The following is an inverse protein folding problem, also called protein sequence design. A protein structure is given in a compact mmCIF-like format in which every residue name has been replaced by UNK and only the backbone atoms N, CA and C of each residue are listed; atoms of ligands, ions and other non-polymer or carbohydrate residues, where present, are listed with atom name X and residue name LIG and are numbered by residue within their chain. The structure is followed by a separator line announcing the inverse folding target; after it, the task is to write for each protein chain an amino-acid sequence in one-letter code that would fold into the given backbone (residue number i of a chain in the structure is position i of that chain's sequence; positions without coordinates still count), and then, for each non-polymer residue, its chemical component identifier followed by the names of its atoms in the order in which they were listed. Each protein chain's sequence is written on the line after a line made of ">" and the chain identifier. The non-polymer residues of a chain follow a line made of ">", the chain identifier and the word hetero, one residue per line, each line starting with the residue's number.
data_IF_339962610875
#
_entry.id   IF_339962610875
#
_cell.length_a   1.000
_cell.length_b   1.000
_cell.length_c   1.000
_cell.angle_alpha   90.00
_cell.angle_beta   90.00
_cell.angle_gamma   90.00
#
_symmetry.space_group_name_H-M   'P 1'
#
loop_
_entity.id
_entity.type
_entity.pdbx_description
1 polymer ?
#
# COMPACT_ATOMS: atom_id res chain seq x y z
N UNK A 1 23.53 -25.30 -15.95
CA UNK A 1 23.53 -24.91 -14.99
C UNK A 1 22.41 -24.10 -15.14
N UNK A 2 21.19 -24.31 -13.78
CA UNK A 2 20.27 -23.42 -13.66
C UNK A 2 20.51 -22.44 -12.99
N UNK A 3 20.13 -21.95 -13.82
CA UNK A 3 20.83 -19.75 -13.65
C UNK A 3 19.35 -19.78 -12.25
N UNK A 4 19.74 -19.72 -11.36
CA UNK A 4 18.84 -18.99 -10.11
C UNK A 4 17.96 -18.18 -10.82
N UNK A 5 16.58 -17.73 -10.51
CA UNK A 5 15.86 -16.77 -11.25
C UNK A 5 16.52 -15.43 -10.34
N UNK A 6 17.31 -14.53 -11.25
CA UNK A 6 17.53 -13.00 -10.31
C UNK A 6 16.36 -12.34 -10.06
N UNK A 7 15.59 -12.29 -8.94
CA UNK A 7 14.58 -11.29 -8.72
C UNK A 7 15.21 -9.78 -9.02
N UNK A 8 13.56 -8.63 -9.39
CA UNK A 8 14.37 -8.01 -10.00
C UNK A 8 14.73 -6.76 -9.23
N UNK A 9 14.75 -6.77 -7.95
CA UNK A 9 15.06 -6.23 -7.11
C UNK A 9 17.39 -6.76 -7.00
N UNK A 10 16.85 -7.81 -7.27
CA UNK A 10 18.81 -8.19 -6.97
C UNK A 10 19.37 -7.66 -8.86
N UNK A 11 18.23 -7.63 -9.56
CA UNK A 11 18.99 -7.35 -10.59
C UNK A 11 19.03 -5.67 -11.23
N UNK A 12 18.72 -5.05 -10.26
CA UNK A 12 18.52 -3.63 -9.85
C UNK A 12 19.43 -3.18 -9.49
N UNK A 13 19.66 -3.74 -8.43
CA UNK A 13 21.16 -3.65 -7.35
C UNK A 13 22.28 -4.17 -8.11
N UNK A 14 22.15 -4.95 -8.99
CA UNK A 14 23.81 -5.33 -9.74
C UNK A 14 24.08 -4.72 -10.91
N UNK A 15 22.66 -3.52 -11.56
CA UNK A 15 22.94 -2.75 -12.65
C UNK A 15 23.09 -1.65 -11.95
N UNK A 16 22.85 -1.21 -10.54
CA UNK A 16 23.24 -0.15 -10.23
C UNK A 16 24.88 -0.43 -10.13
N UNK A 17 25.72 -1.25 -9.41
CA UNK A 17 26.73 -1.61 -8.98
C UNK A 17 27.61 -1.57 -9.94
N UNK A 18 27.41 -2.75 -10.67
CA UNK A 18 28.29 -2.80 -12.21
C UNK A 18 28.22 -1.80 -13.08
N UNK A 19 27.22 -1.34 -13.87
CA UNK A 19 27.03 -0.35 -14.67
C UNK A 19 26.59 1.01 -14.63
N UNK A 20 26.09 1.62 -13.46
CA UNK A 20 25.25 2.71 -13.54
C UNK A 20 26.47 3.95 -12.56
N UNK A 21 26.62 3.07 -11.28
CA UNK A 21 27.87 4.02 -10.60
C UNK A 21 28.74 4.00 -11.30
N UNK A 22 29.61 3.08 -11.56
CA UNK A 22 30.70 3.03 -12.15
C UNK A 22 30.87 4.26 -13.73
N UNK A 23 29.34 4.62 -14.06
CA UNK A 23 29.60 5.42 -15.39
C UNK A 23 29.35 6.67 -14.36
N UNK A 24 28.65 6.96 -13.72
CA UNK A 24 28.34 8.32 -12.82
C UNK A 24 29.84 8.71 -12.45
N UNK A 25 30.73 8.08 -11.08
CA UNK A 25 31.06 8.11 -10.59
C UNK A 25 32.73 8.83 -12.21
N UNK A 26 32.63 8.23 -12.82
CA UNK A 26 33.96 8.55 -14.18
C UNK A 26 33.58 9.89 -14.88
N UNK A 27 31.72 10.21 -14.96
CA UNK A 27 31.35 11.54 -16.06
C UNK A 27 30.96 12.78 -15.27
N UNK A 28 30.55 12.05 -13.88
CA UNK A 28 30.16 13.20 -12.86
C UNK A 28 30.89 13.01 -11.55
N UNK A 29 31.82 13.13 -11.46
CA UNK A 29 33.03 12.73 -9.76
C UNK A 29 32.32 13.46 -9.12
N UNK A 30 31.73 13.14 -7.90
CA UNK A 30 31.18 13.62 -6.63
C UNK A 30 29.50 14.21 -6.87
N UNK A 31 29.19 13.59 -8.15
CA UNK A 31 27.37 13.62 -7.56
C UNK A 31 27.00 13.26 -6.53
N UNK A 32 26.38 13.76 -5.55
CA UNK A 32 25.70 13.30 -4.42
C UNK A 32 23.93 13.23 -5.47
N UNK A 33 23.49 11.88 -4.81
CA UNK A 33 22.20 11.32 -5.15
C UNK A 33 21.81 9.95 -4.51
N UNK A 34 20.57 9.83 -4.15
CA UNK A 34 20.37 8.57 -4.07
C UNK A 34 19.38 7.31 -4.84
N UNK A 35 20.06 6.25 -5.08
CA UNK A 35 19.61 4.89 -5.84
C UNK A 35 18.94 4.17 -4.99
N UNK A 36 18.22 3.66 -5.58
CA UNK A 36 17.19 2.19 -5.11
C UNK A 36 16.40 1.70 -5.96
N UNK A 37 15.60 1.06 -5.80
CA UNK A 37 14.17 0.44 -6.97
C UNK A 37 13.12 0.94 -6.40
N UNK A 38 12.58 2.33 -7.18
CA UNK A 38 10.92 2.41 -6.47
C UNK A 38 10.36 2.56 -7.33
N UNK A 39 8.88 3.04 -7.49
CA UNK A 39 7.60 3.40 -8.19
C UNK A 39 6.72 1.80 -8.34
N UNK A 40 6.25 1.75 -9.28
CA UNK A 40 5.22 0.47 -9.78
C UNK A 40 6.09 -0.39 -10.26
N UNK A 41 5.63 -1.73 -9.88
CA UNK A 41 6.33 -2.92 -9.79
C UNK A 41 5.95 -4.12 -8.72
N UNK A 42 5.85 -5.22 -9.35
CA UNK A 42 5.59 -6.39 -8.23
C UNK A 42 7.18 -6.49 -7.77
N UNK A 43 8.47 -6.29 -8.45
CA UNK A 43 9.72 -6.13 -7.86
C UNK A 43 9.93 -5.44 -6.75
N UNK A 44 8.96 -4.51 -6.69
CA UNK A 44 9.46 -3.18 -5.91
C UNK A 44 8.75 -4.10 -4.63
N UNK A 45 7.81 -4.56 -4.22
CA UNK A 45 7.47 -5.38 -2.91
C UNK A 45 8.06 -6.58 -2.75
N UNK A 46 8.45 -7.18 -3.90
CA UNK A 46 9.45 -8.54 -3.84
C UNK A 46 8.10 -9.79 -4.32
N UNK A 47 7.61 -9.35 -5.08
CA UNK A 47 6.02 -10.53 -5.18
C UNK A 47 6.35 -11.16 -6.74
N UNK A 48 7.13 -10.14 -7.15
CA UNK A 48 7.92 -10.94 -9.16
C UNK A 48 7.94 -12.41 -8.88
N UNK A 49 7.66 -12.92 -10.17
CA UNK A 49 7.75 -14.19 -10.54
C UNK A 49 8.24 -13.97 -12.05
N UNK A 50 8.47 -15.25 -12.53
CA UNK A 50 8.94 -15.48 -13.71
C UNK A 50 7.63 -15.13 -14.79
N UNK A 51 6.69 -15.01 -14.47
CA UNK A 51 5.61 -14.84 -15.48
C UNK A 51 5.66 -13.54 -15.84
N UNK A 52 6.30 -12.31 -14.72
CA UNK A 52 5.75 -11.00 -14.56
C UNK A 52 7.26 -10.52 -14.92
N UNK A 53 8.11 -10.81 -15.91
CA UNK A 53 8.96 -10.45 -16.59
C UNK A 53 8.68 -10.24 -18.20
N UNK A 54 7.37 -10.12 -18.61
CA UNK A 54 7.14 -10.19 -19.73
C UNK A 54 6.28 -8.83 -20.33
N UNK A 55 6.23 -8.09 -19.52
CA UNK A 55 6.27 -6.71 -19.38
C UNK A 55 6.89 -5.42 -18.27
N UNK A 56 7.35 -3.98 -18.50
CA UNK A 56 7.59 -3.31 -17.85
C UNK A 56 8.51 -4.42 -16.47
N UNK A 57 9.41 -5.00 -16.63
CA UNK A 57 10.63 -5.83 -16.39
C UNK A 57 12.27 -5.12 -16.81
N UNK A 58 13.27 -5.44 -16.40
CA UNK A 58 14.30 -5.20 -17.12
C UNK A 58 15.41 -4.40 -15.90
N UNK A 59 16.19 -3.73 -16.68
CA UNK A 59 17.13 -2.69 -16.38
C UNK A 59 16.88 -1.64 -15.36
N UNK A 60 15.99 -1.62 -14.23
CA UNK A 60 15.84 -0.29 -13.97
C UNK A 60 15.95 0.00 -13.01
N UNK A 61 16.00 1.24 -12.29
CA UNK A 61 16.66 1.79 -11.51
C UNK A 61 15.52 3.30 -11.01
N UNK A 62 15.82 3.80 -10.15
CA UNK A 62 15.33 5.73 -9.36
C UNK A 62 16.85 5.51 -9.06
N UNK A 63 17.14 6.76 -9.68
CA UNK A 63 18.33 7.91 -8.70
C UNK A 63 17.68 9.46 -9.03
N UNK A 64 17.79 9.50 -7.48
CA UNK A 64 17.11 11.02 -6.73
C UNK A 64 18.61 11.99 -6.67
N UNK A 65 18.32 13.07 -7.52
CA UNK A 65 19.20 14.08 -7.74
C UNK A 65 18.81 15.41 -7.90
N UNK A 66 19.60 16.59 -6.99
CA UNK A 66 18.53 17.88 -6.23
C UNK A 66 19.22 18.57 -6.97
N UNK A 67 18.76 19.87 -6.81
CA UNK A 67 19.83 21.32 -7.64
C UNK A 67 19.22 20.79 -9.16
N UNK A 68 18.21 20.45 -9.66
CA UNK A 68 17.98 20.46 -11.17
C UNK A 68 18.44 20.05 -12.08
N UNK A 69 19.30 18.92 -11.60
CA UNK A 69 20.57 18.20 -12.27
C UNK A 69 19.70 17.19 -12.56
N UNK A 70 18.82 16.92 -12.63
CA UNK A 70 18.07 15.25 -13.34
C UNK A 70 17.93 15.39 -15.30
N UNK A 71 17.38 16.57 -15.66
CA UNK A 71 17.53 16.09 -17.16
C UNK A 71 18.96 15.55 -17.75
N UNK A 72 19.99 16.80 -17.08
CA UNK A 72 21.56 16.07 -17.27
C UNK A 72 21.78 14.90 -17.21
N UNK A 73 21.65 14.35 -15.92
CA UNK A 73 22.24 12.91 -15.55
C UNK A 73 20.82 11.93 -16.74
N UNK A 74 19.91 11.83 -16.97
CA UNK A 74 18.64 11.28 -18.18
C UNK A 74 19.59 11.24 -19.18
N UNK A 75 19.63 12.56 -19.74
CA UNK A 75 20.52 12.77 -20.95
C UNK A 75 22.24 11.82 -21.30
N UNK A 76 22.22 12.01 -20.29
CA UNK A 76 24.22 11.24 -19.87
C UNK A 76 23.96 10.16 -19.94
N UNK A 77 23.20 9.45 -19.23
CA UNK A 77 22.52 7.62 -18.85
C UNK A 77 22.13 7.80 -20.47
N UNK A 78 21.12 8.17 -21.35
CA UNK A 78 20.71 7.96 -22.79
C UNK A 78 21.77 7.71 -23.58
N UNK A 79 22.78 8.78 -23.23
CA UNK A 79 24.24 8.59 -24.59
C UNK A 79 25.07 7.45 -23.83
N UNK A 80 25.68 7.50 -22.88
CA UNK A 80 26.34 6.37 -22.39
C UNK A 80 26.09 4.65 -21.67
N UNK A 81 25.05 4.59 -21.40
CA UNK A 81 24.35 3.40 -21.12
C UNK A 81 24.72 1.97 -22.32
N UNK A 82 25.35 1.24 -22.25
CA UNK A 82 25.47 0.35 -23.02
C UNK A 82 24.44 -0.41 -23.54
N UNK A 83 24.51 -1.16 -24.97
CA UNK A 83 23.39 -1.38 -25.79
C UNK A 83 22.59 -2.48 -24.71
N UNK A 84 23.41 -3.59 -23.97
CA UNK A 84 23.09 -4.34 -23.33
C UNK A 84 23.82 -4.93 -22.03
N UNK A 85 23.46 -5.07 -20.92
CA UNK A 85 24.07 -5.97 -19.80
C UNK A 85 23.36 -7.54 -19.53
N UNK A 86 23.94 -8.10 -19.09
CA UNK A 86 23.57 -9.57 -19.02
C UNK A 86 22.69 -10.32 -19.85
N UNK A 87 22.53 -9.99 -21.42
CA UNK A 87 21.68 -10.16 -21.93
C UNK A 87 20.53 -9.45 -21.62
N UNK A 88 20.08 -8.47 -21.19
CA UNK A 88 19.39 -7.63 -21.57
C UNK A 88 19.42 -6.71 -21.77
N UNK A 89 18.68 -5.75 -22.63
CA UNK A 89 18.63 -4.09 -23.05
C UNK A 89 18.92 -3.43 -22.30
N UNK A 90 19.40 -2.73 -21.84
CA UNK A 90 19.14 -1.20 -21.16
C UNK A 90 17.91 -0.22 -21.65
N UNK A 91 17.74 -0.46 -23.13
CA UNK A 91 16.75 0.73 -23.58
C UNK A 91 15.51 -0.69 -24.28
N UNK A 92 14.52 -0.40 -23.80
CA UNK A 92 13.05 -1.03 -23.84
C UNK A 92 11.98 -0.20 -23.74
N UNK A 93 10.83 -0.58 -24.10
CA UNK A 93 9.77 0.06 -24.29
C UNK A 93 8.69 -0.42 -23.06
N UNK A 94 7.96 0.63 -22.35
CA UNK A 94 6.91 0.26 -21.59
C UNK A 94 5.26 0.31 -21.38
N UNK A 95 4.64 -0.49 -20.88
CA UNK A 95 2.99 0.29 -21.10
C UNK A 95 2.81 1.49 -20.86
N UNK A 96 2.99 1.91 -19.72
CA UNK A 96 3.27 3.17 -19.52
C UNK A 96 3.83 4.68 -20.36
N UNK A 97 4.91 3.69 -20.88
CA UNK A 97 5.61 4.79 -22.23
C UNK A 97 6.60 4.28 -23.52
N UNK A 98 5.63 4.04 -24.69
CA UNK A 98 5.98 3.36 -25.80
C UNK A 98 7.33 3.41 -26.48
N UNK A 99 8.52 3.79 -25.46
CA UNK A 99 9.62 4.72 -26.27
C UNK A 99 10.36 3.52 -26.03
N UNK A 100 11.37 2.91 -27.13
CA UNK A 100 12.93 2.69 -27.04
C UNK A 100 13.74 3.54 -26.21
N UNK A 101 13.96 4.07 -24.96
CA UNK A 101 15.08 4.53 -24.21
C UNK A 101 15.40 3.97 -23.23
N UNK A 102 16.07 4.12 -21.96
CA UNK A 102 17.34 3.84 -21.18
C UNK A 102 16.01 4.08 -19.69
N UNK A 103 15.85 2.97 -18.75
CA UNK A 103 14.84 2.82 -17.57
C UNK A 103 15.13 2.80 -16.67
N UNK A 104 16.10 3.98 -16.33
CA UNK A 104 16.69 4.40 -15.23
C UNK A 104 15.48 5.92 -15.31
N UNK A 105 14.86 6.05 -14.01
CA UNK A 105 14.00 7.35 -13.83
C UNK A 105 14.84 7.99 -12.93
N UNK A 106 15.08 9.36 -13.63
CA UNK A 106 15.73 10.41 -13.15
C UNK A 106 15.17 11.51 -12.54
N UNK A 107 15.14 11.96 -11.10
CA UNK A 107 14.52 13.45 -10.78
C UNK A 107 14.53 13.52 -9.48
N UNK A 108 14.28 15.31 -8.98
CA UNK A 108 14.88 14.75 -7.55
C UNK A 108 13.58 14.11 -6.41
N UNK A 109 13.98 13.88 -4.97
CA UNK A 109 13.27 13.31 -4.46
C UNK A 109 11.92 13.75 -4.28
N UNK A 110 11.33 15.03 -4.27
CA UNK A 110 10.14 15.82 -3.76
C UNK A 110 9.67 15.48 -5.31
N UNK A 111 9.84 15.97 -6.55
CA UNK A 111 9.38 15.52 -7.83
C UNK A 111 8.89 14.24 -7.81
N UNK A 112 9.87 13.00 -7.53
CA UNK A 112 9.45 11.62 -7.39
C UNK A 112 8.31 11.37 -6.33
N UNK A 113 8.64 11.63 -5.30
CA UNK A 113 7.25 11.33 -4.62
C UNK A 113 6.01 12.23 -4.59
N UNK A 114 6.19 13.54 -5.28
CA UNK A 114 4.76 14.40 -5.94
C UNK A 114 4.31 13.12 -6.56
N UNK A 115 4.96 12.36 -7.51
CA UNK A 115 4.72 11.73 -8.70
C UNK A 115 3.59 10.68 -8.78
N UNK A 116 4.46 10.24 -7.13
CA UNK A 116 3.62 8.75 -6.96
C UNK A 116 2.39 9.23 -5.95
N UNK A 117 2.59 10.41 -4.81
CA UNK A 117 1.98 10.67 -3.66
C UNK A 117 0.63 11.30 -4.26
N UNK A 118 0.70 12.21 -5.19
CA UNK A 118 0.06 13.44 -5.61
C UNK A 118 -0.79 14.67 -4.80
N UNK A 119 0.28 14.97 -3.81
CA UNK A 119 0.47 16.00 -2.85
C UNK A 119 1.92 16.39 -2.80
N UNK A 120 2.27 17.55 -2.23
CA UNK A 120 3.45 18.79 -2.32
C UNK A 120 4.10 17.61 -1.17
N UNK A 121 5.09 17.12 -1.59
CA UNK A 121 5.97 15.99 -0.43
C UNK A 121 7.15 17.19 0.26
N UNK A 122 7.36 18.10 0.11
CA UNK A 122 8.15 19.63 0.78
C UNK A 122 7.68 19.39 2.33
N UNK A 123 6.54 19.26 2.98
CA UNK A 123 6.57 19.16 4.38
C UNK A 123 6.85 18.03 4.81
N UNK A 124 6.98 16.87 4.43
CA UNK A 124 7.59 15.31 4.93
C UNK A 124 9.09 15.78 5.13
N UNK A 125 9.94 16.64 5.02
CA UNK A 125 10.84 16.69 4.93
C UNK A 125 11.10 18.00 6.17
N UNK A 126 10.20 18.70 6.56
CA UNK A 126 9.97 19.66 7.84
C UNK A 126 9.31 19.49 8.43
N UNK A 127 9.31 20.41 9.82
CA UNK A 127 8.83 20.08 11.29
C UNK A 127 7.18 20.46 11.03
N UNK A 128 6.74 21.00 9.97
CA UNK A 128 4.89 21.14 10.11
C UNK A 128 4.63 19.73 9.28
N UNK A 129 4.93 18.77 8.90
CA UNK A 129 4.16 17.68 8.59
C UNK A 129 3.42 17.81 7.11
N UNK A 130 2.70 16.94 6.72
CA UNK A 130 1.69 16.85 5.89
C UNK A 130 0.18 17.09 6.56
N UNK A 131 -0.58 17.96 5.55
CA UNK A 131 -1.92 18.36 6.28
C UNK A 131 -2.91 17.15 6.43
N UNK A 132 -4.01 17.30 7.03
CA UNK A 132 -5.02 16.12 7.28
C UNK A 132 -5.42 15.85 5.93
N UNK A 133 -5.82 16.72 5.32
CA UNK A 133 -6.45 16.15 3.56
C UNK A 133 -5.11 15.67 3.12
N UNK A 134 -4.10 16.14 3.29
CA UNK A 134 -3.03 15.05 2.47
C UNK A 134 -3.09 13.56 2.81
N UNK A 135 -2.80 13.63 4.12
CA UNK A 135 -3.06 11.84 5.15
C UNK A 135 -4.32 11.23 4.71
N UNK A 136 -5.52 11.81 4.61
CA UNK A 136 -6.72 11.18 3.99
C UNK A 136 -6.64 10.96 2.55
N UNK A 137 -6.20 11.64 1.96
CA UNK A 137 -5.87 11.05 0.10
C UNK A 137 -4.74 10.17 -0.52
N UNK A 138 -4.03 9.80 1.21
CA UNK A 138 -3.10 9.42 0.26
C UNK A 138 -3.43 7.65 0.48
N UNK A 139 -3.02 6.49 -0.37
CA UNK A 139 -3.38 4.98 -0.73
C UNK A 139 -2.08 4.32 0.02
N UNK A 140 -2.43 2.96 0.31
CA UNK A 140 -1.10 2.31 0.68
C UNK A 140 -0.67 2.13 -0.38
N UNK A 141 -0.41 1.94 -1.84
CA UNK A 141 -0.04 1.16 -2.78
C UNK A 141 0.73 2.47 -3.38
N UNK A 142 0.29 4.23 -3.25
CA UNK A 142 1.41 5.02 -3.73
C UNK A 142 2.36 5.47 -2.34
N UNK A 143 2.09 5.18 -1.40
CA UNK A 143 2.95 5.12 -0.12
C UNK A 143 4.13 3.95 -0.55
N UNK A 144 3.43 2.63 -1.18
CA UNK A 144 4.76 1.78 -1.26
C UNK A 144 5.37 1.79 -2.28
N UNK A 145 5.32 2.50 -3.26
CA UNK A 145 5.65 2.85 -4.41
C UNK A 145 6.87 3.97 -3.83
N UNK A 146 7.20 4.43 -2.87
CA UNK A 146 8.02 5.45 -2.84
C UNK A 146 8.69 4.75 -1.04
N UNK A 147 8.41 3.90 -0.97
CA UNK A 147 9.02 3.35 0.62
C UNK A 147 9.15 2.24 0.57
N UNK A 148 8.55 0.97 -0.16
CA UNK A 148 8.83 -0.57 -0.38
C UNK A 148 10.13 -0.68 -0.77
N UNK A 149 10.51 -0.01 -1.82
CA UNK A 149 11.80 -0.20 -2.62
C UNK A 149 12.87 -0.82 -2.05
N UNK A 150 13.77 -1.78 -2.64
CA UNK A 150 15.41 -1.46 -1.86
C UNK A 150 15.88 -0.34 -1.78
N UNK A 151 16.85 0.22 -1.12
CA UNK A 151 17.83 1.32 -1.19
C UNK A 151 19.04 0.56 -1.57
N UNK A 152 19.75 1.07 -2.46
CA UNK A 152 21.28 1.09 -3.02
C UNK A 152 22.15 1.88 -2.45
N UNK A 153 22.03 3.26 -2.56
CA UNK A 153 22.52 4.33 -2.21
C UNK A 153 21.70 5.28 -1.53
N UNK A 154 22.40 6.46 -0.89
CA UNK A 154 21.39 7.44 -0.20
C UNK A 154 22.09 8.37 0.13
N UNK A 155 22.95 8.95 -0.64
CA UNK A 155 23.93 9.96 -0.30
C UNK A 155 23.98 11.38 0.74
N UNK A 156 22.88 12.16 -0.26
CA UNK A 156 22.20 13.20 0.78
C UNK A 156 21.17 12.76 1.77
N UNK A 157 21.12 11.44 1.74
CA UNK A 157 19.49 11.16 3.09
C UNK A 157 18.17 11.64 2.40
N UNK A 158 18.39 12.04 1.35
CA UNK A 158 16.60 12.54 1.38
C UNK A 158 15.87 11.62 1.00
N UNK A 159 15.89 10.24 0.48
CA UNK A 159 15.05 9.05 0.40
C UNK A 159 14.50 8.81 2.07
N UNK A 160 15.92 8.68 3.02
CA UNK A 160 15.62 8.91 3.87
C UNK A 160 14.99 9.11 5.12
N UNK A 161 14.86 10.47 4.57
CA UNK A 161 14.18 11.18 5.35
C UNK A 161 12.58 11.07 4.92
N UNK A 162 12.27 11.40 3.55
CA UNK A 162 10.65 10.89 3.02
C UNK A 162 10.31 9.89 3.47
N UNK A 163 10.87 8.53 3.65
CA UNK A 163 10.55 7.34 3.89
C UNK A 163 9.97 7.86 5.78
N UNK A 164 11.16 8.15 6.01
CA UNK A 164 10.99 8.33 8.09
C UNK A 164 9.53 9.12 7.74
N UNK A 165 9.00 10.27 7.20
CA UNK A 165 7.96 10.63 6.86
C UNK A 165 6.88 10.21 6.52
N UNK A 166 7.05 9.26 5.46
CA UNK A 166 5.81 7.95 5.32
C UNK A 166 5.91 7.04 6.30
N UNK A 167 6.51 7.01 7.58
CA UNK A 167 6.58 5.44 8.70
C UNK A 167 5.20 5.26 8.49
N UNK A 168 4.13 6.21 8.94
CA UNK A 168 3.10 6.09 9.48
C UNK A 168 2.25 7.12 9.51
N UNK A 169 0.67 6.94 9.84
CA UNK A 169 -0.14 8.13 9.88
C UNK A 169 -0.36 8.73 11.33
N UNK A 170 -0.49 9.78 11.41
CA UNK A 170 -0.67 10.65 13.13
C UNK A 170 -1.49 9.69 13.88
N UNK A 171 -1.20 9.92 15.03
CA UNK A 171 -2.18 9.01 15.64
C UNK A 171 -3.50 8.62 15.33
N UNK A 172 -4.26 10.39 15.66
CA UNK A 172 -5.51 9.97 15.40
C UNK A 172 -6.18 9.93 13.41
N UNK A 173 -5.19 10.39 12.98
CA UNK A 173 -5.76 9.73 11.38
C UNK A 173 -5.77 8.33 11.48
N UNK A 174 -4.83 7.77 12.26
CA UNK A 174 -4.95 6.15 12.25
C UNK A 174 -6.21 5.60 12.85
N UNK A 175 -6.25 6.31 13.98
CA UNK A 175 -7.50 5.78 15.03
C UNK A 175 -8.86 5.92 14.07
N UNK A 176 -9.01 7.07 13.33
CA UNK A 176 -9.76 7.63 12.23
C UNK A 176 -10.15 6.35 11.27
N UNK A 177 -9.33 6.07 10.48
CA UNK A 177 -8.74 4.72 9.50
C UNK A 177 -9.49 3.64 10.02
N UNK A 178 -8.85 3.27 11.53
CA UNK A 178 -9.16 1.91 12.14
C UNK A 178 -10.77 1.94 12.23
N UNK A 179 -11.08 2.88 12.68
CA UNK A 179 -12.84 2.94 13.47
C UNK A 179 -13.60 2.68 11.95
N UNK A 180 -12.98 3.49 10.65
CA UNK A 180 -14.12 3.19 9.72
C UNK A 180 -13.67 2.23 8.86
N UNK A 181 -12.97 1.26 9.05
CA UNK A 181 -12.90 -0.19 8.89
C UNK A 181 -14.05 -0.89 9.58
N UNK A 182 -13.77 -0.76 11.21
CA UNK A 182 -14.83 -1.40 12.26
C UNK A 182 -16.62 -0.94 11.49
N UNK A 183 -16.45 0.43 11.40
CA UNK A 183 -17.57 1.02 10.95
C UNK A 183 -18.27 0.40 9.75
N UNK A 184 -17.31 0.17 8.79
CA UNK A 184 -18.04 -0.55 7.68
C UNK A 184 -18.23 -2.21 7.35
N UNK A 185 -17.69 -2.74 8.54
CA UNK A 185 -17.83 -4.00 8.67
C UNK A 185 -19.25 -4.27 9.31
N UNK A 186 -19.15 -3.51 10.59
CA UNK A 186 -20.34 -3.03 11.34
C UNK A 186 -21.80 -2.78 10.38
N UNK A 187 -21.63 -1.94 9.11
CA UNK A 187 -22.93 -2.00 8.76
C UNK A 187 -23.93 -3.02 8.00
N UNK A 188 -23.12 -4.08 7.20
CA UNK A 188 -23.35 -5.23 6.41
C UNK A 188 -22.64 -6.50 7.57
N UNK A 189 -22.58 -6.62 8.30
CA UNK A 189 -22.10 -7.98 9.14
C UNK A 189 -23.72 -9.00 9.20
N UNK A 190 -24.11 -8.27 9.59
CA UNK A 190 -25.78 -9.25 9.47
C UNK A 190 -26.01 -9.58 8.23
N UNK A 191 -25.81 -8.89 7.32
CA UNK A 191 -26.41 -8.83 5.67
C UNK A 191 -26.07 -10.32 5.53
N UNK A 192 -24.63 -10.66 5.69
CA UNK A 192 -24.17 -11.89 5.29
C UNK A 192 -25.26 -13.14 5.65
N UNK A 193 -25.97 -13.23 6.83
CA UNK A 193 -27.13 -14.16 7.16
C UNK A 193 -28.19 -14.24 6.68
N UNK A 194 -28.59 -12.41 6.75
CA UNK A 194 -29.47 -11.87 5.84
C UNK A 194 -30.38 -12.06 4.79
N UNK A 195 -29.01 -12.26 3.44
CA UNK A 195 -29.38 -12.64 2.41
C UNK A 195 -29.33 -14.14 2.57
N UNK A 196 -28.47 -14.90 3.00
CA UNK A 196 -28.51 -16.21 2.93
C UNK A 196 -29.72 -16.86 3.52
N UNK A 197 -30.74 -16.34 4.95
CA UNK A 197 -32.02 -16.89 5.11
C UNK A 197 -32.96 -16.65 4.22
N UNK A 198 -32.85 -16.04 3.02
CA UNK A 198 -33.76 -15.65 1.99
C UNK A 198 -33.34 -16.52 0.47
N UNK A 199 -32.84 -17.78 1.09
CA UNK A 199 -32.22 -18.53 -0.21
C UNK A 199 -30.97 -17.58 -0.96
N UNK A 200 -30.63 -16.79 -0.78
CA UNK A 200 -29.52 -15.85 -1.53
C UNK A 200 -28.39 -16.32 -0.93
N UNK A 201 -27.61 -17.36 -1.44
CA UNK A 201 -26.08 -17.52 -1.14
C UNK A 201 -25.52 -16.90 -1.14
N UNK A 202 -25.91 -16.68 -2.68
CA UNK A 202 -24.54 -15.34 -3.97
C UNK A 202 -24.62 -14.56 -3.33
N UNK A 203 -25.74 -14.06 -2.52
CA UNK A 203 -25.21 -12.48 -2.23
C UNK A 203 -24.79 -13.03 -0.70
N UNK A 204 -25.35 -13.23 -0.15
CA UNK A 204 -24.32 -13.44 1.10
C UNK A 204 -22.56 -13.66 1.14
N UNK A 205 -22.50 -14.73 0.02
CA UNK A 205 -20.53 -14.34 -0.41
C UNK A 205 -20.26 -13.23 -1.40
N UNK A 206 -21.16 -12.94 -1.64
CA UNK A 206 -20.86 -11.16 -2.51
C UNK A 206 -20.64 -10.07 -1.27
N UNK A 207 -21.36 -9.78 -0.16
CA UNK A 207 -21.20 -9.53 0.75
C UNK A 207 -20.19 -9.60 1.54
N UNK A 208 -19.76 -10.82 2.33
CA UNK A 208 -18.94 -11.45 2.82
C UNK A 208 -17.17 -11.62 2.15
N UNK A 209 -17.19 -11.00 0.88
CA UNK A 209 -15.87 -11.08 0.18
C UNK A 209 -15.51 -9.74 0.32
N UNK A 210 -16.82 -9.18 0.55
CA UNK A 210 -16.39 -7.42 0.70
C UNK A 210 -15.97 -7.09 1.91
N UNK A 211 -16.42 -8.24 3.01
CA UNK A 211 -16.25 -7.84 4.35
C UNK A 211 -14.53 -8.35 4.59
N UNK A 212 -14.29 -9.34 3.69
CA UNK A 212 -12.55 -10.17 4.00
C UNK A 212 -11.77 -9.22 3.40
N UNK A 213 -12.15 -8.23 2.17
CA UNK A 213 -10.95 -7.10 1.71
C UNK A 213 -11.21 -6.24 2.95
N UNK A 214 -12.26 -6.10 3.66
CA UNK A 214 -12.17 -4.79 4.45
C UNK A 214 -10.79 -4.87 5.89
N UNK A 215 -11.38 -6.69 6.47
CA UNK A 215 -10.49 -7.21 7.34
C UNK A 215 -8.94 -7.69 6.92
N UNK A 216 -9.00 -7.28 5.80
CA UNK A 216 -7.59 -7.47 5.10
C UNK A 216 -6.68 -6.29 5.44
N UNK A 217 -7.77 -5.23 5.00
CA UNK A 217 -6.92 -3.89 4.94
C UNK A 217 -6.83 -3.24 6.32
N UNK A 218 -7.81 -3.31 7.56
CA UNK A 218 -7.48 -3.57 8.67
C UNK A 218 -6.75 -3.98 9.47
N UNK A 219 -6.34 -5.08 9.10
CA UNK A 219 -4.87 -6.23 9.62
C UNK A 219 -3.82 -5.09 8.94
N UNK A 220 -3.98 -4.77 7.95
CA UNK A 220 -2.89 -3.87 7.53
C UNK A 220 -2.63 -2.56 8.58
N UNK A 221 -3.65 -1.90 8.55
CA UNK A 221 -3.71 -0.39 9.55
C UNK A 221 -3.45 -0.57 10.96
N UNK A 222 -3.64 -1.78 11.66
CA UNK A 222 -3.79 -2.76 12.76
C UNK A 222 -1.88 -2.61 13.15
N UNK A 223 -1.34 -3.49 12.10
CA UNK A 223 0.63 -3.73 12.39
C UNK A 223 1.26 -2.23 11.54
N UNK A 224 0.36 -1.44 11.30
CA UNK A 224 0.76 -0.44 10.73
C UNK A 224 2.32 -0.05 9.54
N UNK A 225 1.45 -1.37 8.79
CA UNK A 225 1.97 -1.81 7.27
C UNK A 225 0.96 -0.73 6.52
N UNK A 226 1.62 -0.26 5.44
CA UNK A 226 0.85 0.17 4.12
C UNK A 226 0.28 -0.93 3.07
N UNK A 227 -1.30 -1.11 3.12
CA UNK A 227 -1.85 -2.10 2.25
C UNK A 227 -1.51 -1.54 0.84
N UNK A 228 -0.76 -2.82 0.53
CA UNK A 228 -0.59 -3.29 -1.58
C UNK A 228 -2.38 -3.39 -2.28
N UNK A 229 -2.01 -2.53 -3.28
CA UNK A 229 -3.41 -2.84 -4.29
C UNK A 229 -4.24 -4.55 -4.20
N UNK A 230 -5.06 -4.23 -4.80
CA UNK A 230 -6.08 -5.56 -4.26
C UNK A 230 -5.15 -6.68 -4.74
N UNK A 231 -4.70 -6.99 -5.91
CA UNK A 231 -3.54 -8.60 -6.17
C UNK A 231 -2.65 -8.75 -4.89
N UNK A 232 -2.30 -8.29 -4.56
CA UNK A 232 -1.40 -8.64 -3.19
C UNK A 232 -2.10 -8.04 -2.14
N UNK A 233 -3.04 -7.94 -1.82
CA UNK A 233 -3.88 -7.93 -0.18
C UNK A 233 -3.46 -8.45 0.34
N UNK A 234 -3.98 -10.06 0.41
CA UNK A 234 -4.24 -10.88 0.94
C UNK A 234 -2.61 -11.85 1.10
N UNK A 235 -1.59 -11.71 0.01
CA UNK A 235 -0.12 -12.24 0.01
C UNK A 235 0.35 -11.24 0.88
N UNK A 236 0.02 -10.15 1.46
CA UNK A 236 0.93 -8.85 2.15
C UNK A 236 0.35 -9.17 3.49
N UNK A 237 -0.82 -9.54 3.75
CA UNK A 237 -1.61 -10.11 5.13
C UNK A 237 -1.23 -10.77 5.94
N UNK A 238 -0.62 -12.23 5.08
CA UNK A 238 -0.24 -13.46 5.39
C UNK A 238 1.16 -13.34 6.05
N UNK A 239 2.12 -11.76 5.83
CA UNK A 239 3.35 -11.83 6.42
C UNK A 239 3.00 -11.33 7.22
N UNK A 240 1.97 -10.49 8.43
CA UNK A 240 1.80 -9.64 9.52
C UNK A 240 2.26 -10.49 10.50
N UNK A 241 2.38 -10.08 11.99
CA UNK A 241 1.63 -11.09 12.94
C UNK A 241 0.60 -11.80 12.98
N UNK A 242 0.33 -13.00 13.10
CA UNK A 242 -0.93 -13.55 13.57
C UNK A 242 -1.70 -13.19 11.96
N UNK A 243 -1.04 -13.12 10.58
CA UNK A 243 -1.62 -13.06 9.29
C UNK A 243 -2.04 -14.42 8.94
N UNK A 244 -1.43 -15.31 9.57
CA UNK A 244 -1.41 -17.28 8.55
C UNK A 244 -3.22 -17.90 9.26
N UNK A 245 -3.42 -17.27 10.65
CA UNK A 245 -4.43 -17.46 11.13
C UNK A 245 -5.74 -16.45 10.43
N UNK A 246 -5.25 -15.35 10.50
CA UNK A 246 -6.71 -14.60 9.59
C UNK A 246 -6.81 -14.71 8.11
N UNK A 247 -5.62 -15.49 7.44
CA UNK A 247 -5.56 -16.21 6.23
C UNK A 247 -6.56 -17.08 6.21
N UNK A 248 -6.09 -17.67 7.35
CA UNK A 248 -6.86 -19.51 7.23
C UNK A 248 -8.78 -19.09 7.37
N UNK A 249 -8.91 -18.00 8.11
CA UNK A 249 -10.03 -17.52 8.49
C UNK A 249 -10.79 -17.13 7.42
N UNK A 250 -10.54 -15.83 7.34
CA UNK A 250 -10.81 -15.42 5.63
C UNK A 250 -11.20 -16.03 4.33
N UNK A 251 -9.93 -17.44 4.34
CA UNK A 251 -10.44 -18.47 3.47
C UNK A 251 -11.25 -19.13 3.68
N UNK A 252 -11.54 -19.63 4.52
CA UNK A 252 -12.98 -20.38 4.81
C UNK A 252 -14.22 -19.45 4.66
N UNK A 253 -14.06 -18.22 4.58
CA UNK A 253 -15.37 -17.65 4.70
C UNK A 253 -15.66 -17.11 3.20
N UNK A 254 -14.29 -17.41 2.53
CA UNK A 254 -14.30 -16.94 0.86
C UNK A 254 -14.76 -18.46 0.11
N UNK A 255 -14.78 -19.63 0.88
CA UNK A 255 -14.57 -20.89 0.42
C UNK A 255 -16.72 -21.72 0.87
N UNK A 256 -16.86 -21.00 2.17
CA UNK A 256 -18.07 -21.28 2.52
C UNK A 256 -19.35 -21.57 1.88
N UNK A 257 -19.95 -22.79 1.31
CA UNK A 257 -20.78 -22.78 1.19
C UNK A 257 -22.43 -22.72 1.52
N UNK A 258 -22.75 -22.51 2.32
CA UNK A 258 -23.87 -21.50 3.45
C UNK A 258 -23.61 -20.45 4.11
N UNK A 259 -24.44 -19.35 4.26
CA UNK A 259 -24.21 -18.52 4.85
C UNK A 259 -23.78 -18.60 6.42
N UNK A 260 -24.60 -19.69 7.05
CA UNK A 260 -24.39 -20.65 8.64
C UNK A 260 -22.59 -20.46 8.89
N UNK A 261 -21.94 -21.04 7.95
CA UNK A 261 -20.83 -21.10 7.72
C UNK A 261 -20.02 -20.16 7.68
N UNK A 262 -20.23 -19.22 6.95
CA UNK A 262 -19.55 -18.16 5.93
C UNK A 262 -19.67 -17.24 7.63
N UNK A 263 -20.98 -16.84 7.85
CA UNK A 263 -20.80 -16.50 9.61
C UNK A 263 -19.97 -16.69 10.25
N UNK A 264 -20.05 -17.72 10.46
CA UNK A 264 -19.25 -18.17 11.67
C UNK A 264 -17.43 -18.05 11.58
N UNK A 265 -17.01 -18.20 10.26
CA UNK A 265 -15.82 -18.02 9.92
C UNK A 265 -15.47 -15.94 9.88
N UNK A 266 -16.71 -15.70 9.84
CA UNK A 266 -16.31 -13.92 9.78
C UNK A 266 -16.53 -13.92 10.98
N UNK A 267 -17.14 -14.64 11.86
CA UNK A 267 -17.19 -13.92 13.27
C UNK A 267 -15.47 -13.97 13.70
N UNK A 268 -14.95 -15.30 13.65
CA UNK A 268 -13.91 -15.84 14.23
C UNK A 268 -12.50 -15.14 13.23
N UNK A 269 -12.34 -14.43 12.04
CA UNK A 269 -11.92 -13.07 11.41
C UNK A 269 -12.33 -12.14 12.16
N UNK A 270 -13.50 -11.68 12.84
CA UNK A 270 -13.53 -10.46 13.02
C UNK A 270 -13.16 -10.38 15.04
N UNK A 271 -13.02 -11.51 15.57
CA UNK A 271 -12.08 -11.93 16.80
C UNK A 271 -10.81 -11.90 16.79
N UNK A 272 -10.14 -12.16 15.61
CA UNK A 272 -8.85 -12.49 15.26
C UNK A 272 -8.32 -11.24 15.45
N UNK A 273 -8.67 -9.96 14.53
CA UNK A 273 -8.81 -8.92 14.40
C UNK A 273 -9.11 -7.84 15.61
N UNK A 274 -10.23 -8.15 16.52
CA UNK A 274 -9.99 -7.26 17.94
C UNK A 274 -9.09 -7.84 18.97
N UNK A 275 -8.51 -8.81 18.91
CA UNK A 275 -7.60 -9.43 19.70
C UNK A 275 -6.11 -8.80 19.45
N UNK A 276 -5.84 -8.41 18.03
CA UNK A 276 -4.46 -7.89 17.14
C UNK A 276 -4.46 -6.25 17.43
N UNK A 277 -5.98 -5.81 18.00
CA UNK A 277 -6.18 -4.72 18.24
C UNK A 277 -5.94 -4.26 19.68
N UNK A 278 -6.21 -5.46 20.56
CA UNK A 278 -6.14 -5.55 22.09
C UNK A 278 -4.72 -5.26 22.32
N UNK A 279 -3.70 -6.05 21.32
CA UNK A 279 -2.48 -6.42 21.23
C UNK A 279 -1.08 -5.02 21.45
N UNK A 280 -1.88 -4.04 20.34
CA UNK A 280 -1.16 -2.93 20.06
C UNK A 280 -1.75 -1.89 21.14
N UNK A 281 -2.45 -2.33 22.33
CA UNK A 281 -2.78 -1.44 23.01
C UNK A 281 -4.07 -0.70 22.66
N UNK A 282 -4.45 -0.77 21.58
CA UNK A 282 -5.99 0.30 21.39
C UNK A 282 -7.12 -0.79 22.10
N UNK A 283 -8.61 0.51 22.43
CA UNK A 283 -9.49 0.02 22.94
C UNK A 283 -10.30 -1.11 22.20
N UNK A 284 -10.61 -2.59 22.90
CA UNK A 284 -11.58 -3.10 22.25
C UNK A 284 -12.29 -3.84 22.72
N UNK A 285 -13.35 -5.29 22.42
CA UNK A 285 -14.32 -5.77 22.69
C UNK A 285 -14.02 -7.06 22.55
N UNK A 286 -14.30 -7.63 23.78
CA UNK A 286 -13.83 -9.64 23.80
C UNK A 286 -15.49 -10.04 24.70
N UNK A 287 -16.32 -10.82 23.26
CA UNK A 287 -16.23 -10.60 21.91
C UNK A 287 -16.31 -9.50 21.39
N UNK A 288 -15.63 -9.51 20.07
CA UNK A 288 -16.11 -8.21 19.14
C UNK A 288 -17.44 -8.56 18.38
N UNK A 289 -17.83 -9.34 18.21
CA UNK A 289 -19.25 -9.81 17.44
C UNK A 289 -20.62 -9.95 18.96
N UNK A 290 -21.82 -9.93 18.33
CA UNK A 290 -22.42 -9.78 19.63
C UNK A 290 -24.35 -10.15 18.48
N UNK A 291 -24.95 -10.74 19.23
CA UNK A 291 -26.19 -11.32 18.60
C UNK A 291 -27.50 -10.09 18.13
N UNK A 292 -27.05 -9.99 16.34
CA UNK A 292 -27.98 -8.94 15.98
C UNK A 292 -29.64 -8.70 16.19
N UNK A 293 -29.79 -8.01 17.67
CA UNK A 293 -30.90 -8.29 18.25
C UNK A 293 -31.35 -9.69 18.76
N UNK A 294 -32.73 -9.98 18.30
CA UNK A 294 -33.17 -11.47 18.49
C UNK A 294 -32.95 -12.41 17.45
N UNK A 295 -32.47 -12.03 16.43
CA UNK A 295 -32.09 -12.82 15.21
C UNK A 295 -30.79 -14.05 15.70
N UNK A 296 -30.62 -14.78 14.57
CA UNK A 296 -29.79 -15.80 14.05
C UNK A 296 -28.32 -15.46 13.53
N UNK A 297 -28.53 -14.01 13.40
CA UNK A 297 -27.39 -13.33 12.87
C UNK A 297 -26.85 -12.59 14.11
N UNK A 298 -25.22 -12.22 13.28
CA UNK A 298 -23.98 -11.54 14.04
C UNK A 298 -23.97 -10.36 13.78
N UNK A 299 -23.90 -9.00 14.59
CA UNK A 299 -23.31 -7.84 14.19
C UNK A 299 -22.12 -7.50 14.81
N UNK A 300 -21.12 -6.70 13.89
CA UNK A 300 -19.85 -5.67 14.74
C UNK A 300 -20.27 -5.13 16.38
N UNK A 301 -19.98 -5.25 17.64
CA UNK A 301 -19.92 -4.53 18.86
C UNK A 301 -19.35 -2.85 18.30
N UNK A 302 -19.42 -2.03 19.65
CA UNK A 302 -18.99 -0.61 19.28
C UNK A 302 -18.05 -0.41 19.27
N UNK A 303 -16.98 -1.39 19.08
CA UNK A 303 -15.74 -0.90 18.60
C UNK A 303 -15.58 0.15 17.91
N UNK A 304 -16.59 0.79 16.58
CA UNK A 304 -15.97 1.88 16.18
C UNK A 304 -16.21 3.26 17.19
N UNK A 305 -17.00 3.19 17.97
CA UNK A 305 -17.21 4.16 19.20
C UNK A 305 -16.24 4.21 20.06
N UNK A 306 -15.42 3.48 20.55
CA UNK A 306 -14.27 2.79 21.38
C UNK A 306 -13.29 3.75 20.67
N UNK A 307 -12.79 3.35 19.49
CA UNK A 307 -11.51 4.12 18.58
C UNK A 307 -11.58 5.48 18.29
N UNK A 308 -13.46 6.31 17.93
CA UNK A 308 -13.27 7.46 17.59
C UNK A 308 -13.44 8.42 19.07
N UNK A 309 -13.47 7.56 20.25
CA UNK A 309 -13.79 8.20 21.45
C UNK A 309 -12.39 8.66 22.06
N UNK A 310 -11.09 8.30 21.38
CA UNK A 310 -10.07 7.91 21.76
C UNK A 310 -8.96 9.56 21.07
N UNK A 311 -9.62 9.97 19.73
CA UNK A 311 -9.50 11.10 19.06
C UNK A 311 -9.45 12.52 19.41
N UNK A 312 -8.15 13.11 20.04
CA UNK A 312 -7.82 14.34 20.52
C UNK A 312 -7.80 15.78 19.36
N UNK A 313 -7.60 15.22 18.53
CA UNK A 313 -7.05 16.14 17.59
C UNK A 313 -8.77 16.82 17.10
N UNK A 314 -9.39 18.07 16.70
CA UNK A 314 -10.13 18.76 16.92
C UNK A 314 -10.45 18.94 14.93
N UNK A 315 -9.77 18.82 14.06
CA UNK A 315 -9.70 18.68 12.55
C UNK A 315 -10.28 17.16 12.54
N UNK A 316 -9.66 16.10 12.91
CA UNK A 316 -9.85 14.79 13.14
C UNK A 316 -11.46 14.44 13.73
N UNK A 317 -11.45 15.12 14.78
CA UNK A 317 -13.08 14.76 15.63
C UNK A 317 -14.09 15.51 14.49
N UNK A 318 -13.94 16.17 13.68
CA UNK A 318 -14.99 17.16 12.57
C UNK A 318 -15.12 16.36 11.89
N UNK A 319 -14.63 15.21 11.47
CA UNK A 319 -14.37 14.07 10.06
C UNK A 319 -15.83 13.17 10.32
N UNK A 320 -16.54 12.82 9.41
CA UNK A 320 -17.80 11.95 9.06
C UNK A 320 -17.19 11.15 9.40
N UNK A 321 -18.42 9.98 10.68
CA UNK A 321 -17.44 8.65 10.99
C UNK A 321 -17.62 7.93 10.05
N UNK A 322 -17.47 6.96 9.56
CA UNK A 322 -17.30 5.58 8.93
C UNK A 322 -16.52 5.80 7.32
N UNK A 323 -16.56 7.32 6.89
CA UNK A 323 -15.69 7.26 5.65
C UNK A 323 -14.60 6.68 5.52
N UNK A 324 -13.39 7.01 6.02
CA UNK A 324 -12.33 7.20 6.21
C UNK A 324 -11.15 7.77 5.44
N UNK A 325 -10.47 6.90 4.69
CA UNK A 325 -9.19 7.51 3.71
C UNK A 325 -10.08 7.33 2.14
N UNK A 326 -9.18 7.51 1.33
CA UNK A 326 -9.18 7.61 0.39
C UNK A 326 -9.32 6.29 -0.07
N UNK A 327 -8.50 5.13 -0.22
CA UNK A 327 -8.66 3.96 -0.33
C UNK A 327 -10.06 2.85 0.29
N UNK A 328 -10.77 3.13 1.16
CA UNK A 328 -11.96 2.86 1.75
C UNK A 328 -13.24 3.61 1.23
N UNK A 329 -12.73 5.03 0.84
CA UNK A 329 -13.99 5.42 -0.04
C UNK A 329 -13.86 4.66 -0.85
N UNK A 330 -13.17 4.80 -1.92
CA UNK A 330 -13.41 4.12 -3.18
C UNK A 330 -12.21 2.83 -3.57
N UNK A 331 -12.60 1.97 -4.06
CA UNK A 331 -11.97 0.71 -4.84
C UNK A 331 -11.96 0.77 -6.85
N UNK A 332 -12.23 1.72 -7.02
CA UNK A 332 -11.96 2.57 -8.15
C UNK A 332 -10.58 2.46 -8.43
N UNK A 333 -10.10 2.00 -9.34
CA UNK A 333 -8.76 2.01 -9.75
C UNK A 333 -7.86 3.36 -10.55
N UNK A 334 -8.94 3.55 -11.32
CA UNK A 334 -9.00 5.10 -12.11
C UNK A 334 -8.85 5.92 -11.01
N UNK A 335 -10.05 6.22 -10.03
CA UNK A 335 -9.91 7.46 -8.78
C UNK A 335 -8.54 7.17 -7.95
N UNK A 336 -7.96 5.70 -7.75
CA UNK A 336 -7.20 5.64 -6.69
C UNK A 336 -5.67 6.11 -7.03
N UNK A 337 -5.32 6.13 -8.49
CA UNK A 337 -4.34 6.30 -9.25
C UNK A 337 -4.09 7.78 -9.57
N UNK A 338 -5.13 8.48 -9.62
CA UNK A 338 -5.20 9.80 -10.23
C UNK A 338 -5.34 10.98 -8.52
N UNK A 339 -4.23 11.49 -8.18
CA UNK A 339 -4.46 12.60 -7.62
C UNK A 339 -5.30 13.55 -6.86
N UNK A 340 -5.67 14.18 -8.21
CA UNK A 340 -6.93 14.87 -7.81
C UNK A 340 -8.50 14.45 -7.81
N UNK A 341 -8.01 13.39 -8.48
CA UNK A 341 -9.30 12.23 -7.81
C UNK A 341 -9.75 11.69 -6.26
N UNK A 342 -8.09 11.09 -5.85
CA UNK A 342 -8.10 11.13 -4.43
C UNK A 342 -8.05 11.89 -3.60
N UNK A 343 -7.79 13.42 -4.35
CA UNK A 343 -7.97 14.74 -3.54
C UNK A 343 -9.58 15.04 -2.86
N UNK A 344 -10.16 15.07 -3.90
CA UNK A 344 -11.97 15.60 -4.31
C UNK A 344 -12.34 14.09 -3.20
N UNK A 345 -12.27 13.34 -3.34
CA UNK A 345 -12.95 12.07 -2.34
C UNK A 345 -12.59 12.45 -1.28
N UNK A 346 -11.50 13.40 -0.59
CA UNK A 346 -11.65 13.18 0.80
C UNK A 346 -12.19 15.08 1.26
N UNK A 347 -12.98 15.77 0.79
CA UNK A 347 -12.74 17.24 0.51
C UNK A 347 -12.06 17.97 0.75
N UNK A 348 -11.13 17.51 -0.41
CA UNK A 348 -9.56 18.66 -0.92
C UNK A 348 -10.10 19.00 -2.31
#
# INVERSE_FOLDING_TARGET
>A
MNEVPVSGRELSRAYWEQVVRPLLERRRPGLELAAARLGSGSDVLGFDDEQSRDHDWGLRLTLLVEDGLAPDVDALLERELPAAWRGLPTRFETTWEPVVRQRVEVASAAEFAASRLGIDPVPLLGPEGLTLTDWLSLTGQAVLEVTAGPVFHDGPGMLGRLRAGLAWYPRDVWLYALAADWHRLGQEFPDVGRAGLRGDEDGSAVIAARHVRTMLHLAHLLHRRWPPYGKWLARSAATLPGGDALRSAVGEVLQARTWRARQSSLAEAAELLAAAQGAVELPTLEPATEAFFHRPHLGVRDIPMLLTAQIEDPEVRALTVGVGTAEQISDNVTVLVDAHARRRLVGG
#
